data_IF_070589592779
#
_entry.id   IF_070589592779
#
_cell.length_a   1.000
_cell.length_b   1.000
_cell.length_c   1.000
_cell.angle_alpha   90.00
_cell.angle_beta   90.00
_cell.angle_gamma   90.00
#
_symmetry.space_group_name_H-M   'P 1'
#
loop_
_entity.id
_entity.type
_entity.pdbx_description
1 polymer ?
#
# COMPACT_ATOMS: atom_id res chain seq x y z
N UNK A 1 17.15 -27.56 33.95
CA UNK A 1 16.63 -25.66 33.63
C UNK A 1 17.51 -25.51 32.27
N UNK A 2 16.32 -25.19 31.74
CA UNK A 2 16.47 -24.57 30.38
C UNK A 2 15.16 -23.45 29.73
N UNK A 3 14.91 -22.36 30.60
CA UNK A 3 14.39 -21.47 29.81
C UNK A 3 14.64 -20.87 28.76
N UNK A 4 14.19 -21.19 27.25
CA UNK A 4 14.55 -20.22 26.42
C UNK A 4 13.77 -20.44 25.73
N UNK A 5 12.41 -20.09 25.41
CA UNK A 5 11.19 -20.15 24.32
C UNK A 5 10.51 -18.42 24.26
N UNK A 6 10.78 -18.24 24.84
CA UNK A 6 10.60 -16.30 25.11
C UNK A 6 11.84 -15.44 24.45
N UNK A 7 11.94 -15.31 23.30
CA UNK A 7 12.42 -14.23 22.62
C UNK A 7 12.29 -13.83 21.28
N UNK A 8 11.53 -14.87 20.51
CA UNK A 8 11.30 -15.24 18.96
C UNK A 8 10.00 -14.12 19.24
N UNK A 9 9.06 -13.95 19.34
CA UNK A 9 7.89 -13.26 19.18
C UNK A 9 8.31 -11.46 19.27
N UNK A 10 9.22 -10.84 19.74
CA UNK A 10 9.73 -9.78 20.57
C UNK A 10 10.18 -9.00 19.00
N UNK A 11 11.48 -10.15 18.84
CA UNK A 11 12.81 -9.69 17.85
C UNK A 11 11.71 -9.64 16.27
N UNK A 12 10.56 -10.25 15.71
CA UNK A 12 10.20 -10.11 14.33
C UNK A 12 9.21 -8.86 14.61
N UNK A 13 8.26 -8.53 15.79
CA UNK A 13 7.70 -7.16 15.92
C UNK A 13 8.62 -6.02 15.91
N UNK A 14 9.65 -6.01 16.62
CA UNK A 14 10.89 -5.04 16.96
C UNK A 14 11.33 -4.27 15.48
N UNK A 15 11.35 -5.82 14.61
CA UNK A 15 12.12 -5.31 13.22
C UNK A 15 10.91 -4.77 11.88
N UNK A 16 9.76 -4.93 12.31
CA UNK A 16 8.73 -4.57 11.44
C UNK A 16 8.45 -3.41 11.75
N UNK A 17 8.24 -2.87 12.60
CA UNK A 17 8.21 -1.60 13.19
C UNK A 17 9.39 -0.12 12.65
N UNK A 18 10.60 -1.13 12.80
CA UNK A 18 11.92 -0.50 12.15
C UNK A 18 12.07 -0.14 10.64
N UNK A 19 11.34 -1.37 10.08
CA UNK A 19 10.90 -1.18 8.45
C UNK A 19 10.09 -0.17 8.08
N UNK A 20 9.00 0.22 8.98
CA UNK A 20 7.47 0.88 9.00
C UNK A 20 8.12 2.62 9.27
N UNK A 21 9.21 2.74 9.86
CA UNK A 21 9.78 3.86 10.10
C UNK A 21 11.08 4.45 9.17
N UNK A 22 11.76 3.43 9.30
CA UNK A 22 12.81 3.58 7.33
C UNK A 22 12.14 4.18 6.48
N UNK A 23 10.74 3.77 5.99
CA UNK A 23 9.89 3.99 4.67
C UNK A 23 9.17 5.70 5.46
N UNK A 24 9.05 5.94 6.92
CA UNK A 24 9.29 6.90 6.98
C UNK A 24 9.85 8.26 6.78
N UNK A 25 11.26 7.89 6.67
CA UNK A 25 12.09 8.88 7.11
C UNK A 25 13.39 8.97 5.82
N UNK A 26 13.26 8.61 5.13
CA UNK A 26 13.97 8.28 3.59
C UNK A 26 13.42 8.81 2.28
N UNK A 27 13.00 9.80 2.06
CA UNK A 27 13.08 10.53 0.89
C UNK A 27 14.32 11.85 1.06
N UNK A 28 15.57 11.14 -0.02
CA UNK A 28 15.39 11.49 -1.09
C UNK A 28 16.34 10.50 -2.16
N UNK A 29 16.54 10.74 -3.10
CA UNK A 29 16.98 10.05 -4.57
C UNK A 29 16.87 9.13 -4.76
N UNK A 30 15.26 8.61 -5.35
CA UNK A 30 14.99 8.11 -6.89
C UNK A 30 14.86 9.51 -7.59
N UNK A 31 16.01 9.63 -8.43
CA UNK A 31 15.30 10.95 -9.43
C UNK A 31 14.85 9.52 -11.03
N UNK A 32 13.49 9.28 -10.71
CA UNK A 32 12.23 9.61 -11.65
C UNK A 32 12.22 10.76 -12.20
N UNK A 33 12.41 10.88 -13.66
CA UNK A 33 12.14 12.14 -14.13
C UNK A 33 11.57 12.82 -13.42
N UNK A 34 11.79 14.48 -13.45
CA UNK A 34 10.51 15.34 -12.80
C UNK A 34 9.21 15.45 -14.13
N UNK A 35 8.07 15.32 -13.61
CA UNK A 35 7.11 15.97 -13.45
C UNK A 35 6.19 15.02 -13.48
N UNK A 36 4.95 15.89 -12.56
CA UNK A 36 3.99 15.20 -11.75
C UNK A 36 3.87 14.16 -11.52
N UNK A 37 3.71 13.59 -10.28
CA UNK A 37 3.62 11.84 -9.74
C UNK A 37 2.64 11.74 -9.59
N UNK A 38 2.64 10.31 -10.40
CA UNK A 38 2.13 9.66 -10.98
C UNK A 38 0.54 9.42 -10.62
N UNK A 39 -0.59 10.16 -10.66
CA UNK A 39 -2.20 10.07 -9.71
C UNK A 39 -2.37 8.76 -9.47
N UNK A 40 -2.23 7.63 -9.84
CA UNK A 40 -2.40 6.31 -9.99
C UNK A 40 -1.44 5.83 -8.76
N UNK A 41 0.21 6.04 -8.57
CA UNK A 41 0.84 5.90 -7.60
C UNK A 41 0.57 6.89 -6.41
N UNK A 42 0.15 7.75 -6.22
CA UNK A 42 -0.47 8.33 -5.54
C UNK A 42 -1.50 8.17 -4.56
N UNK A 43 -2.87 7.54 -5.16
CA UNK A 43 -3.91 6.83 -4.75
C UNK A 43 -3.67 5.60 -4.12
N UNK A 44 -2.73 4.79 -5.23
CA UNK A 44 -2.62 3.18 -4.40
C UNK A 44 -1.48 3.73 -3.03
N UNK A 45 -0.58 4.05 -2.88
CA UNK A 45 0.38 4.63 -1.74
C UNK A 45 -0.27 5.38 -0.08
N UNK A 46 -1.36 5.75 -0.67
CA UNK A 46 -2.25 6.19 0.38
C UNK A 46 -3.40 5.90 0.77
N UNK A 47 -3.80 4.70 -0.18
CA UNK A 47 -4.59 3.19 0.29
C UNK A 47 -3.96 2.39 1.04
N UNK A 48 -1.91 2.32 0.55
CA UNK A 48 -1.43 1.34 1.74
C UNK A 48 -1.25 1.31 2.94
N UNK A 49 -1.12 3.04 3.06
CA UNK A 49 -1.05 3.58 4.40
C UNK A 49 -2.25 4.00 5.19
N UNK A 50 -3.48 4.41 4.61
CA UNK A 50 -4.71 3.76 5.11
C UNK A 50 -4.88 2.18 5.82
N UNK A 51 -4.73 1.60 4.53
CA UNK A 51 -4.78 -0.04 5.79
C UNK A 51 -3.63 -0.11 6.59
N UNK A 52 -2.53 -0.13 6.48
CA UNK A 52 -1.83 -0.13 7.80
C UNK A 52 -2.36 0.39 9.29
N UNK A 53 -3.11 1.25 9.24
CA UNK A 53 -3.85 1.75 10.38
C UNK A 53 -4.97 1.50 10.61
N UNK A 54 -5.12 0.27 9.50
CA UNK A 54 -6.48 -1.18 9.86
C UNK A 54 -5.26 -2.37 10.08
N UNK A 55 -4.36 -2.17 10.43
CA UNK A 55 -3.50 -3.71 10.31
C UNK A 55 -3.64 -4.26 9.29
N UNK A 56 -3.21 -3.61 8.02
CA UNK A 56 -3.18 -4.23 7.40
C UNK A 56 -1.61 -3.61 6.23
N UNK A 57 -0.57 -4.74 6.38
CA UNK A 57 0.83 -3.82 5.60
C UNK A 57 0.88 -4.91 4.25
N UNK A 58 1.31 -4.33 3.12
CA UNK A 58 2.32 -5.40 2.51
C UNK A 58 3.67 -5.78 2.61
N UNK A 59 3.78 -6.82 2.62
CA UNK A 59 5.36 -7.36 3.16
C UNK A 59 6.48 -7.05 1.95
N UNK A 60 7.57 -6.44 2.12
CA UNK A 60 8.68 -6.43 1.12
C UNK A 60 8.62 -7.43 -0.05
N UNK A 61 8.81 -8.73 0.62
CA UNK A 61 8.22 -9.60 -1.13
C UNK A 61 7.26 -9.93 -1.74
N UNK A 62 6.30 -9.16 -0.97
CA UNK A 62 4.85 -9.07 -1.70
C UNK A 62 4.34 -8.27 -3.14
N UNK A 63 3.48 -8.76 -3.66
CA UNK A 63 3.50 -8.53 -4.77
C UNK A 63 2.13 -7.26 -4.78
N UNK A 64 2.18 -6.08 -5.37
CA UNK A 64 0.59 -5.19 -5.24
C UNK A 64 -0.71 -6.27 -5.46
N UNK A 65 -0.80 -7.23 -6.31
CA UNK A 65 -2.34 -8.22 -6.44
C UNK A 65 -1.80 -9.50 -5.29
N UNK A 66 -1.06 -9.73 -4.44
CA UNK A 66 -0.81 -10.66 -3.91
C UNK A 66 -1.56 -9.81 -2.37
N UNK A 67 -0.95 -8.68 -2.23
CA UNK A 67 -2.30 -8.14 -1.27
C UNK A 67 -3.27 -7.56 -1.10
N UNK A 68 -3.56 -7.22 -2.24
CA UNK A 68 -5.05 -7.17 -3.00
C UNK A 68 -6.18 -7.56 -2.27
N UNK A 69 -6.07 -9.25 -2.24
CA UNK A 69 -7.63 -9.78 -1.36
C UNK A 69 -7.39 -9.38 0.06
N UNK A 70 -6.41 -9.16 0.84
CA UNK A 70 -6.54 -8.66 2.10
C UNK A 70 -6.96 -6.84 2.29
N UNK A 71 -6.54 -5.96 1.55
CA UNK A 71 -7.09 -4.65 1.26
C UNK A 71 -8.67 -4.51 1.14
N UNK A 72 -9.16 -5.12 0.16
CA UNK A 72 -10.30 -5.39 0.04
C UNK A 72 -11.54 -6.23 1.32
N UNK A 73 -10.45 -6.74 1.63
CA UNK A 73 -11.52 -7.72 2.93
C UNK A 73 -11.45 -6.67 4.52
N UNK A 74 -9.99 -5.36 4.00
CA UNK A 74 -10.17 -4.87 5.24
C UNK A 74 -10.65 -3.65 5.35
N UNK A 75 -11.20 -3.26 3.68
CA UNK A 75 -12.30 -2.17 3.71
C UNK A 75 -13.97 -2.50 3.62
N UNK A 76 -14.12 -3.70 3.17
CA UNK A 76 -15.45 -4.17 2.99
C UNK A 76 -15.67 -3.30 1.34
N UNK A 77 -15.01 -3.51 0.73
CA UNK A 77 -15.07 -2.77 -0.78
C UNK A 77 -14.47 -3.28 -1.30
N UNK A 78 -14.51 -2.61 -2.77
CA UNK A 78 -14.02 -3.47 -3.98
C UNK A 78 -13.06 -2.56 -4.70
N UNK A 79 -13.08 -1.20 -3.94
CA UNK A 79 -11.93 -0.07 -4.79
C UNK A 79 -10.53 -0.44 -4.29
N UNK A 80 -9.96 -0.91 -3.34
CA UNK A 80 -8.70 -1.28 -3.25
C UNK A 80 -8.76 -2.27 -4.04
N UNK A 81 -8.80 -3.40 -4.48
CA UNK A 81 -8.84 -4.01 -5.38
C UNK A 81 -8.48 -3.69 -7.23
N UNK A 82 -9.47 -2.52 -6.96
CA UNK A 82 -9.55 -2.12 -8.54
C UNK A 82 -7.78 -1.20 -8.87
N UNK A 83 -8.36 -0.54 -7.74
CA UNK A 83 -7.25 0.36 -7.20
C UNK A 83 -5.48 -0.16 -7.86
N UNK A 84 -5.50 -1.20 -7.21
CA UNK A 84 -4.29 -2.31 -7.03
C UNK A 84 -4.01 -2.69 -8.61
N UNK A 85 -4.93 -3.13 -9.05
CA UNK A 85 -5.15 -3.06 -10.55
C UNK A 85 -4.65 -2.27 -11.49
N UNK A 86 -4.97 -1.29 -11.23
CA UNK A 86 -4.75 -0.04 -11.89
C UNK A 86 -3.35 0.53 -11.27
N UNK A 87 -2.83 0.36 -10.85
CA UNK A 87 -1.32 0.53 -10.15
C UNK A 87 -0.80 -0.54 -10.79
N UNK A 88 -0.79 -2.16 -11.00
CA UNK A 88 -0.13 -2.76 -11.56
C UNK A 88 0.04 -2.61 -13.02
N UNK A 89 -0.88 -2.37 -13.73
CA UNK A 89 -0.87 -2.11 -15.14
C UNK A 89 -0.14 -1.25 -15.60
N UNK A 90 -0.26 0.35 -14.85
CA UNK A 90 0.54 1.13 -14.79
C UNK A 90 1.93 1.05 -14.78
N UNK A 91 2.50 0.11 -13.54
CA UNK A 91 3.85 -0.17 -13.29
C UNK A 91 4.24 -1.30 -14.10
N UNK A 92 3.87 -1.86 -14.23
CA UNK A 92 4.16 -3.08 -14.89
C UNK A 92 3.74 -3.32 -16.82
N UNK A 93 2.57 -2.76 -17.07
CA UNK A 93 1.64 -3.05 -18.46
C UNK A 93 2.71 -1.62 -19.25
N UNK A 94 3.21 -1.29 -18.65
CA UNK A 94 3.73 0.55 -19.49
C UNK A 94 2.41 1.42 -20.28
N UNK A 95 1.58 1.09 -19.70
CA UNK A 95 0.54 1.65 -20.02
C UNK A 95 0.50 3.49 -19.59
N UNK A 96 -0.64 4.05 -20.41
CA UNK A 96 -0.83 5.75 -19.21
C UNK A 96 -2.51 5.38 -18.92
N UNK A 97 -2.59 5.08 -17.80
CA UNK A 97 -4.16 5.27 -16.96
C UNK A 97 -4.99 6.22 -17.74
N UNK A 98 -6.36 5.35 -17.59
CA UNK A 98 -7.40 6.43 -18.54
C UNK A 98 -7.58 7.43 -17.26
N UNK A 99 -7.54 8.58 -17.80
CA UNK A 99 -7.64 9.55 -16.73
C UNK A 99 -9.61 9.45 -15.89
N UNK A 100 -10.21 9.51 -16.51
CA UNK A 100 -11.53 9.37 -15.94
C UNK A 100 -11.63 7.81 -14.78
N UNK A 101 -11.06 6.82 -15.32
CA UNK A 101 -10.79 5.48 -14.39
C UNK A 101 -10.14 6.25 -12.98
N UNK A 102 -9.05 6.84 -13.01
CA UNK A 102 -8.06 7.68 -11.93
C UNK A 102 -9.23 8.19 -11.11
N UNK A 103 -10.06 9.00 -12.18
CA UNK A 103 -10.62 9.92 -11.26
C UNK A 103 -12.21 9.48 -10.55
N UNK A 104 -12.41 8.86 -10.71
CA UNK A 104 -13.30 7.60 -10.00
C UNK A 104 -13.37 7.01 -9.30
N UNK A 105 -12.15 6.51 -9.06
CA UNK A 105 -11.26 5.23 -8.31
C UNK A 105 -10.96 6.19 -6.85
N UNK A 106 -10.40 8.11 -7.45
CA UNK A 106 -10.19 8.10 -6.39
C UNK A 106 -11.47 8.91 -5.44
N UNK A 107 -12.49 9.43 -5.94
CA UNK A 107 -13.96 9.71 -5.70
C UNK A 107 -14.33 8.84 -5.27
N UNK A 108 -14.41 7.09 -5.13
CA UNK A 108 -14.41 5.92 -4.26
C UNK A 108 -13.90 5.67 -2.96
N UNK A 109 -12.54 6.16 -3.21
CA UNK A 109 -11.39 5.99 -2.44
C UNK A 109 -11.94 7.00 -1.71
N UNK A 110 -12.30 8.43 -1.67
CA UNK A 110 -12.26 9.53 -0.61
C UNK A 110 -13.70 9.63 0.04
N UNK A 111 -14.52 8.65 -0.78
CA UNK A 111 -16.02 8.37 0.36
C UNK A 111 -15.62 7.11 1.43
N UNK A 112 -14.92 6.39 1.30
CA UNK A 112 -14.73 5.11 1.84
C UNK A 112 -13.95 5.68 3.16
N UNK A 113 -12.55 6.41 2.60
CA UNK A 113 -12.22 6.96 3.53
C UNK A 113 -12.77 7.91 4.86
N UNK A 114 -13.79 8.68 4.33
CA UNK A 114 -14.35 9.71 5.24
C UNK A 114 -15.59 8.78 5.98
N UNK A 115 -16.06 7.44 5.55
CA UNK A 115 -16.83 6.84 6.21
C UNK A 115 -15.97 5.83 7.45
N UNK A 116 -15.23 5.86 7.66
CA UNK A 116 -14.20 4.60 8.26
C UNK A 116 -13.57 4.68 8.91
#
# INVERSE_FOLDING_TARGET
MKESTYQEGRLAADLGNLVGAMLGRLRPSLRFGGGETDPVRRLYFEMLAAAARRGVERRPPETPLEVSPRLERAFAAPAPMEITDLFDEVRYGGRRPDPERVARLREEWEQLESEG
#
